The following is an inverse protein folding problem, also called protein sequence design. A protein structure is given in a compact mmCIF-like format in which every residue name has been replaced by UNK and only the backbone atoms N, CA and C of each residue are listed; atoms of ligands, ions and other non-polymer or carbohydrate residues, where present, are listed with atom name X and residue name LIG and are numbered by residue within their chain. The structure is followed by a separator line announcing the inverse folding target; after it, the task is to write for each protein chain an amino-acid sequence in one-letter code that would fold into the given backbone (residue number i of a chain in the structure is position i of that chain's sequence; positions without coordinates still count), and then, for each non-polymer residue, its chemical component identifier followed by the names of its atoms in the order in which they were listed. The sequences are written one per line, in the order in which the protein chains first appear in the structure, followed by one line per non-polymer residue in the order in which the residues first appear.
data_IF_704571364914
#
_entry.id   IF_704571364914
#
_cell.length_a   1.000
_cell.length_b   1.000
_cell.length_c   1.000
_cell.angle_alpha   90.00
_cell.angle_beta   90.00
_cell.angle_gamma   90.00
#
_symmetry.space_group_name_H-M   'P 1'
#
loop_
_entity.id
_entity.type
_entity.pdbx_description
1 polymer ?
#
# COMPACT_ATOMS: atom_id res chain seq x y z
N UNK A 1 17.43 -8.69 -9.82
CA UNK A 1 17.27 -8.09 -8.96
C UNK A 1 18.04 -6.98 -8.36
N UNK A 2 18.32 -6.13 -8.59
CA UNK A 2 19.81 -5.22 -8.06
C UNK A 2 19.87 -4.76 -6.71
N UNK A 3 21.53 -5.23 -6.25
CA UNK A 3 21.96 -5.02 -5.08
C UNK A 3 22.59 -4.05 -5.05
N UNK A 4 21.88 -2.51 -4.36
CA UNK A 4 22.99 -1.77 -4.23
C UNK A 4 23.90 -1.84 -2.74
N UNK A 5 25.21 -1.45 -2.88
CA UNK A 5 26.05 -1.52 -1.89
C UNK A 5 26.90 -0.55 -1.49
N UNK A 6 26.76 -0.04 -0.07
CA UNK A 6 27.54 1.29 0.22
C UNK A 6 28.92 0.92 -0.50
N UNK A 7 29.46 2.77 -0.73
CA UNK A 7 30.48 2.82 -1.58
C UNK A 7 31.05 4.27 -1.12
N UNK A 8 31.54 3.85 -0.07
CA UNK A 8 32.43 5.59 0.34
C UNK A 8 32.91 6.36 -0.45
N UNK A 9 33.14 5.91 -1.44
CA UNK A 9 34.03 6.89 -2.95
C UNK A 9 32.46 7.72 -3.50
N UNK A 10 31.31 7.01 -2.96
CA UNK A 10 30.27 8.07 -4.52
C UNK A 10 29.63 9.44 -3.02
N UNK A 11 29.65 10.24 -3.94
CA UNK A 11 29.02 11.90 -3.36
C UNK A 11 27.75 11.27 -2.58
N UNK A 12 27.65 11.97 -1.51
CA UNK A 12 26.10 11.98 -1.18
C UNK A 12 25.22 12.55 -2.60
N UNK A 13 23.82 11.64 -2.49
CA UNK A 13 22.91 11.91 -3.65
C UNK A 13 23.23 11.13 -5.15
N UNK A 14 24.15 10.76 -5.17
CA UNK A 14 24.71 9.76 -6.13
C UNK A 14 24.94 7.86 -6.27
N UNK A 15 24.29 7.55 -7.41
CA UNK A 15 24.19 5.87 -7.67
C UNK A 15 24.79 5.70 -8.42
N UNK A 16 26.14 5.58 -8.15
CA UNK A 16 26.87 5.00 -9.64
C UNK A 16 26.25 3.28 -10.30
N UNK A 17 26.20 3.31 -11.65
CA UNK A 17 25.65 2.30 -11.79
C UNK A 17 26.85 1.49 -13.52
N UNK A 18 27.06 0.66 -13.36
CA UNK A 18 27.81 -0.40 -13.98
C UNK A 18 27.57 0.35 -15.56
N UNK A 19 28.26 0.84 -16.69
CA UNK A 19 28.08 0.84 -18.24
C UNK A 19 27.52 -0.32 -18.67
N UNK A 20 27.14 -1.47 -18.59
CA UNK A 20 26.57 -2.34 -18.83
C UNK A 20 25.07 -2.08 -19.22
N UNK A 21 24.78 -1.28 -17.94
CA UNK A 21 23.66 -0.42 -17.91
C UNK A 21 23.15 0.85 -18.83
N UNK A 22 24.25 1.92 -19.18
CA UNK A 22 24.08 2.66 -19.98
C UNK A 22 23.94 2.60 -21.43
N UNK A 23 24.15 1.49 -21.75
CA UNK A 23 24.85 0.48 -23.08
C UNK A 23 22.89 0.13 -23.33
N UNK A 24 22.21 -0.32 -22.68
CA UNK A 24 21.20 -0.76 -22.34
C UNK A 24 20.21 -0.01 -22.40
N UNK A 25 19.97 1.21 -21.75
CA UNK A 25 18.88 1.84 -21.99
C UNK A 25 19.27 3.70 -22.23
N UNK A 26 20.62 3.49 -23.14
CA UNK A 26 20.96 4.60 -23.69
C UNK A 26 20.43 6.08 -23.83
N UNK A 27 20.96 6.20 -22.21
CA UNK A 27 21.03 7.54 -21.46
C UNK A 27 21.95 6.89 -20.50
N UNK A 28 22.66 8.40 -20.56
CA UNK A 28 23.62 8.11 -19.22
C UNK A 28 23.56 8.79 -17.71
N UNK A 29 22.42 9.08 -17.73
CA UNK A 29 21.47 10.21 -16.63
C UNK A 29 20.23 9.49 -16.04
N UNK A 30 20.23 8.84 -14.86
CA UNK A 30 18.74 8.95 -14.97
C UNK A 30 18.32 8.97 -13.26
N UNK A 31 17.34 9.91 -12.91
CA UNK A 31 16.64 10.28 -11.82
C UNK A 31 16.05 8.87 -11.61
N UNK A 32 16.61 8.60 -10.49
CA UNK A 32 16.21 7.08 -9.54
C UNK A 32 15.20 7.81 -8.01
N UNK A 33 14.81 7.53 -8.03
CA UNK A 33 14.04 7.84 -6.08
C UNK A 33 14.46 6.09 -5.54
N UNK A 34 15.31 6.37 -4.70
CA UNK A 34 15.66 5.08 -4.08
C UNK A 34 15.18 5.08 -3.10
N UNK A 35 14.21 4.43 -2.74
CA UNK A 35 13.43 4.16 -1.62
C UNK A 35 14.38 3.22 -0.60
N UNK A 36 14.96 3.94 0.91
CA UNK A 36 15.68 3.10 1.56
C UNK A 36 14.91 1.52 2.37
N UNK A 37 13.37 1.73 2.27
CA UNK A 37 12.55 0.70 2.80
C UNK A 37 11.21 0.34 1.43
N UNK A 38 11.14 -1.46 1.82
CA UNK A 38 10.34 -1.86 1.37
C UNK A 38 8.71 -1.12 1.33
N UNK A 39 8.75 -0.27 2.65
CA UNK A 39 7.32 0.04 2.55
C UNK A 39 7.61 1.43 3.11
N UNK A 40 6.60 2.53 3.08
CA UNK A 40 6.75 3.87 3.69
C UNK A 40 5.45 4.11 4.51
N UNK A 41 5.37 4.97 5.59
CA UNK A 41 4.11 5.73 6.40
C UNK A 41 3.98 7.05 5.58
N UNK A 42 2.99 7.35 4.81
CA UNK A 42 3.10 8.64 4.44
C UNK A 42 1.45 9.15 4.80
N UNK A 43 1.94 10.47 6.21
CA UNK A 43 1.09 11.28 6.87
C UNK A 43 0.15 11.75 5.66
N UNK A 44 -1.14 12.07 5.24
CA UNK A 44 -1.99 12.65 4.59
C UNK A 44 -3.34 13.97 4.73
N UNK A 45 -2.98 15.08 4.38
CA UNK A 45 -4.12 15.95 5.02
C UNK A 45 -5.55 15.38 5.01
N UNK A 46 -6.65 16.34 5.46
CA UNK A 46 -7.79 15.80 5.24
C UNK A 46 -8.17 16.15 3.90
N UNK A 47 -8.16 17.44 3.47
CA UNK A 47 -8.35 17.50 2.02
C UNK A 47 -8.27 16.28 0.62
N UNK A 48 -7.13 15.93 0.79
CA UNK A 48 -6.25 15.19 -0.15
C UNK A 48 -6.97 13.59 0.10
N UNK A 49 -6.95 12.91 1.53
CA UNK A 49 -7.96 12.12 1.83
C UNK A 49 -9.40 12.38 1.60
N UNK A 50 -10.13 12.98 0.95
CA UNK A 50 -11.87 12.96 0.70
C UNK A 50 -11.41 12.42 -0.64
N UNK A 51 -10.34 12.63 -1.81
CA UNK A 51 -10.73 12.00 -2.81
C UNK A 51 -10.32 10.58 -2.63
N UNK A 52 -9.96 9.93 -1.55
CA UNK A 52 -10.39 8.24 -1.83
C UNK A 52 -11.10 7.72 -0.89
N UNK A 53 -12.24 8.57 -0.60
CA UNK A 53 -13.70 8.20 0.01
C UNK A 53 -14.48 7.45 -1.21
N UNK A 54 -15.35 6.75 -1.33
CA UNK A 54 -15.52 6.05 -1.86
C UNK A 54 -15.15 4.86 -2.77
N UNK A 55 -13.67 4.91 -2.80
CA UNK A 55 -12.89 4.09 -3.75
C UNK A 55 -13.08 2.64 -3.02
N UNK A 56 -12.99 1.49 -3.44
CA UNK A 56 -12.79 0.39 -3.12
C UNK A 56 -11.55 -0.61 -2.96
N UNK A 57 -11.62 -1.65 -2.32
CA UNK A 57 -10.42 -2.46 -1.87
C UNK A 57 -10.19 -3.21 -3.11
N UNK A 58 -8.85 -2.91 -4.18
CA UNK A 58 -8.71 -3.27 -5.51
C UNK A 58 -9.10 -2.33 -6.56
N UNK A 59 -9.25 -0.99 -5.83
CA UNK A 59 -8.88 0.03 -7.20
C UNK A 59 -7.55 0.51 -6.93
N UNK A 60 -7.26 1.27 -8.46
CA UNK A 60 -6.21 1.62 -8.58
C UNK A 60 -6.14 3.09 -8.52
N UNK A 61 -5.56 4.12 -7.83
CA UNK A 61 -5.45 5.39 -7.78
C UNK A 61 -4.17 6.07 -8.41
N UNK A 62 -3.99 7.35 -8.93
CA UNK A 62 -2.64 8.07 -8.70
C UNK A 62 -1.96 8.13 -8.10
N UNK A 63 -0.78 7.59 -7.45
CA UNK A 63 -0.16 8.06 -6.50
C UNK A 63 0.19 9.59 -6.29
N UNK A 64 0.07 10.24 -7.35
CA UNK A 64 0.28 11.75 -7.48
C UNK A 64 -0.53 12.61 -6.21
N UNK A 65 -1.63 11.99 -5.74
CA UNK A 65 -2.08 12.60 -4.60
C UNK A 65 -1.79 12.74 -3.40
N UNK A 66 -0.42 11.54 -3.27
CA UNK A 66 0.44 11.72 -2.10
C UNK A 66 2.04 11.84 -2.31
N UNK A 67 2.11 12.42 -3.56
CA UNK A 67 2.85 12.68 -3.61
C UNK A 67 4.34 11.34 -4.28
N UNK A 68 4.22 10.12 -4.88
CA UNK A 68 4.62 9.42 -5.64
C UNK A 68 4.08 8.97 -6.90
N UNK A 69 5.09 9.35 -7.95
CA UNK A 69 4.89 9.66 -9.51
C UNK A 69 4.00 7.93 -9.51
N UNK A 70 3.54 7.21 -9.08
CA UNK A 70 3.47 6.11 -9.51
C UNK A 70 1.86 5.35 -9.40
N UNK A 71 1.23 4.65 -9.69
CA UNK A 71 -0.30 3.88 -9.51
C UNK A 71 0.07 3.22 -8.07
N UNK A 72 -1.07 3.48 -7.53
CA UNK A 72 -1.05 2.96 -6.31
C UNK A 72 -2.65 1.79 -6.17
N UNK A 73 -2.48 0.31 -5.88
CA UNK A 73 -3.85 -0.29 -6.05
C UNK A 73 -4.08 -0.19 -4.06
N UNK A 74 -5.24 -0.16 -3.85
CA UNK A 74 -5.91 -0.06 -2.71
C UNK A 74 -5.57 -1.68 -2.18
N UNK A 75 -5.11 -2.55 -0.94
CA UNK A 75 -5.50 -3.80 -0.65
C UNK A 75 -5.89 -3.97 0.77
N UNK A 76 -6.39 -2.94 1.13
CA UNK A 76 -6.93 -2.92 1.80
C UNK A 76 -6.41 -1.67 3.32
N UNK A 77 -7.21 -2.33 4.53
CA UNK A 77 -7.07 -0.73 5.37
C UNK A 77 -7.56 -1.03 7.02
N UNK A 78 -7.81 -0.40 7.78
CA UNK A 78 -7.59 -0.42 9.28
C UNK A 78 -8.85 0.71 9.90
N UNK A 79 -9.81 0.33 10.40
CA UNK A 79 -11.01 1.26 11.02
C UNK A 79 -10.42 1.76 12.11
N UNK A 80 -10.97 3.19 12.47
CA UNK A 80 -10.94 3.74 13.95
C UNK A 80 -10.96 2.81 15.07
N UNK A 81 -11.89 1.69 14.93
CA UNK A 81 -12.30 0.58 15.56
C UNK A 81 -10.70 -0.11 16.21
N UNK A 82 -10.19 -0.63 15.25
CA UNK A 82 -8.83 -1.31 14.71
C UNK A 82 -9.54 -2.64 13.93
N UNK A 83 -10.47 -2.35 13.67
CA UNK A 83 -11.27 -3.74 12.27
C UNK A 83 -10.85 -3.55 11.00
N UNK A 84 -10.19 -4.51 10.86
CA UNK A 84 -9.78 -4.61 9.54
C UNK A 84 -10.84 -4.46 7.93
N UNK A 85 -10.34 -3.99 6.84
CA UNK A 85 -11.32 -3.74 5.89
C UNK A 85 -11.09 -5.51 5.27
N UNK A 86 -12.63 -6.17 4.71
CA UNK A 86 -12.63 -7.32 4.05
C UNK A 86 -13.03 -6.88 2.62
N UNK A 87 -12.25 -7.46 1.79
CA UNK A 87 -12.96 -7.02 0.45
C UNK A 87 -13.76 -7.77 -0.25
N UNK A 88 -14.21 -8.80 0.19
CA UNK A 88 -15.57 -9.59 0.10
C UNK A 88 -16.61 -8.99 0.03
N UNK A 89 -16.87 -8.39 1.34
CA UNK A 89 -17.52 -7.55 2.68
C UNK A 89 -18.03 -6.12 1.57
N UNK A 90 -19.22 -5.98 0.62
CA UNK A 90 -19.61 -4.92 0.22
C UNK A 90 -20.26 -4.02 1.27
N UNK A 91 -19.98 -2.46 0.33
CA UNK A 91 -20.01 -1.32 1.13
C UNK A 91 -18.77 -0.66 2.32
N UNK A 92 -19.18 0.60 3.02
CA UNK A 92 -18.54 1.00 3.88
C UNK A 92 -18.76 0.83 5.36
N UNK A 93 -19.66 0.14 5.44
CA UNK A 93 -20.58 -0.04 7.01
C UNK A 93 -19.54 -1.31 7.63
N UNK A 94 -19.53 -1.24 8.76
CA UNK A 94 -19.19 -2.48 10.21
C UNK A 94 -20.46 -3.88 10.10
N UNK A 95 -19.84 -4.90 9.52
CA UNK A 95 -20.93 -6.29 9.39
C UNK A 95 -20.21 -7.28 10.12
N UNK A 96 -21.12 -7.84 10.94
CA UNK A 96 -20.58 -9.16 11.84
C UNK A 96 -20.83 -10.52 10.81
N UNK A 97 -20.21 -10.99 10.23
CA UNK A 97 -20.44 -12.28 9.63
C UNK A 97 -19.04 -13.45 10.15
N UNK A 98 -19.84 -14.50 9.84
CA UNK A 98 -19.01 -15.98 10.27
C UNK A 98 -17.96 -16.15 9.58
N UNK A 99 -16.56 -16.01 10.09
CA UNK A 99 -15.08 -15.67 9.49
C UNK A 99 -15.08 -17.65 9.69
N UNK A 100 -13.99 -18.00 8.97
CA UNK A 100 -13.11 -19.07 8.88
C UNK A 100 -11.63 -18.58 8.75
N UNK A 101 -11.46 -17.66 8.52
CA UNK A 101 -10.18 -17.22 8.53
C UNK A 101 -9.97 -16.00 7.91
N UNK A 102 -8.26 -15.68 7.69
CA UNK A 102 -8.53 -14.00 7.48
C UNK A 102 -9.04 -13.69 6.09
N UNK A 103 -9.12 -11.78 5.88
CA UNK A 103 -8.28 -10.97 7.04
C UNK A 103 -9.78 -11.06 8.51
N UNK A 104 -9.06 -10.71 8.82
CA UNK A 104 -9.82 -10.16 10.13
C UNK A 104 -10.29 -11.40 11.34
N UNK A 105 -10.01 -12.39 11.04
CA UNK A 105 -10.03 -13.76 11.97
C UNK A 105 -8.71 -14.57 11.72
N UNK A 106 -7.47 -15.07 12.67
CA UNK A 106 -6.63 -16.34 12.09
C UNK A 106 -7.38 -17.49 13.27
N UNK A 107 -8.05 -18.39 12.79
CA UNK A 107 -8.35 -20.04 13.49
C UNK A 107 -7.13 -19.95 13.98
N UNK A 108 -7.64 -20.54 15.26
CA UNK A 108 -6.15 -21.34 15.86
C UNK A 108 -6.38 -22.54 16.17
N UNK A 109 -7.13 -23.50 15.46
CA UNK A 109 -7.87 -24.99 15.13
C UNK A 109 -8.45 -25.04 13.94
N UNK A 110 -8.01 -26.18 13.80
CA UNK A 110 -8.89 -26.54 11.48
C UNK A 110 -10.46 -26.56 12.06
N UNK A 111 -10.97 -26.10 11.29
CA UNK A 111 -12.57 -25.69 11.25
C UNK A 111 -13.26 -25.05 12.20
N UNK A 112 -12.39 -24.27 13.19
CA UNK A 112 -13.01 -23.42 13.89
C UNK A 112 -13.11 -21.69 12.87
N UNK A 113 -14.53 -21.68 13.22
CA UNK A 113 -15.36 -20.21 13.19
C UNK A 113 -15.55 -19.29 13.87
N UNK A 114 -15.93 -18.34 13.66
CA UNK A 114 -16.47 -17.42 14.60
C UNK A 114 -17.00 -16.13 13.94
N UNK A 115 -17.89 -15.86 14.28
CA UNK A 115 -18.97 -14.31 14.24
C UNK A 115 -17.42 -13.03 14.96
N UNK A 116 -16.75 -12.65 13.75
CA UNK A 116 -16.48 -10.90 14.38
C UNK A 116 -16.94 -10.12 12.71
N UNK A 117 -16.59 -9.02 13.50
CA UNK A 117 -16.99 -7.57 13.23
C UNK A 117 -16.09 -6.99 12.15
N UNK A 118 -16.20 -7.08 10.81
CA UNK A 118 -15.30 -6.45 9.99
C UNK A 118 -15.56 -5.58 9.41
N UNK A 119 -14.97 -4.26 8.62
CA UNK A 119 -15.30 -3.50 7.81
C UNK A 119 -15.45 -3.70 6.43
N UNK A 120 -16.33 -3.22 5.59
CA UNK A 120 -16.59 -3.12 4.04
C UNK A 120 -15.30 -2.82 3.15
N UNK A 121 -15.72 -3.03 2.13
CA UNK A 121 -14.55 -3.10 1.18
C UNK A 121 -14.25 -1.66 0.52
N UNK A 122 -15.59 -0.26 0.89
CA UNK A 122 -15.24 0.69 0.58
C UNK A 122 -14.29 1.70 1.85
N UNK A 123 -13.85 2.98 1.28
CA UNK A 123 -13.60 3.44 2.27
C UNK A 123 -13.97 4.56 2.40
N UNK A 124 -14.28 4.93 3.57
CA UNK A 124 -15.03 6.16 4.45
C UNK A 124 -14.37 6.55 5.52
N UNK A 125 -14.47 7.71 5.88
CA UNK A 125 -14.10 8.76 6.93
C UNK A 125 -13.78 8.32 8.43
N UNK A 126 -14.55 7.39 8.72
CA UNK A 126 -14.03 6.22 9.72
C UNK A 126 -12.64 5.44 9.65
N UNK A 127 -11.84 5.05 8.19
CA UNK A 127 -11.13 4.63 7.88
C UNK A 127 -9.59 5.38 8.10
N UNK A 128 -8.96 4.90 9.32
CA UNK A 128 -7.81 5.79 9.89
C UNK A 128 -6.50 5.50 8.80
N UNK A 129 -5.99 3.99 8.57
CA UNK A 129 -5.08 3.96 7.93
C UNK A 129 -5.67 3.17 6.65
N UNK A 130 -5.05 3.08 5.60
CA UNK A 130 -4.92 2.51 4.11
C UNK A 130 -4.22 2.28 3.80
N UNK A 131 -3.82 1.08 3.45
CA UNK A 131 -2.62 0.08 2.94
C UNK A 131 -2.71 -0.07 0.98
N UNK A 132 -1.41 0.11 0.53
CA UNK A 132 -1.63 0.05 -1.07
C UNK A 132 -0.34 -0.51 -1.23
N UNK A 133 -0.10 -0.86 -2.51
CA UNK A 133 1.11 -1.61 -3.15
C UNK A 133 1.27 -0.62 -4.29
N UNK A 134 2.51 -0.39 -4.59
CA UNK A 134 2.80 0.17 -6.19
C UNK A 134 3.12 -0.37 -7.16
N UNK A 135 2.30 -0.31 -8.61
CA UNK A 135 2.29 -1.42 -9.32
C UNK A 135 2.61 -0.10 -10.34
N UNK A 136 3.74 -1.38 -10.93
CA UNK A 136 4.47 -0.75 -12.36
C UNK A 136 3.72 -1.20 -13.89
#
# INVERSE_FOLDING_TARGET
HFKIELDNSVPENEVWISKTMSEKFGLDEFEALAYRTKSVQISIDQNKASSLIGSKIGDVIDGSLVGIPAKLKITGGSDNSGFAMRFDVTGSAKRKILLSGPPGFYPEEDGQRRRRTVRGNMISQDVVQVNTIIIR
#
